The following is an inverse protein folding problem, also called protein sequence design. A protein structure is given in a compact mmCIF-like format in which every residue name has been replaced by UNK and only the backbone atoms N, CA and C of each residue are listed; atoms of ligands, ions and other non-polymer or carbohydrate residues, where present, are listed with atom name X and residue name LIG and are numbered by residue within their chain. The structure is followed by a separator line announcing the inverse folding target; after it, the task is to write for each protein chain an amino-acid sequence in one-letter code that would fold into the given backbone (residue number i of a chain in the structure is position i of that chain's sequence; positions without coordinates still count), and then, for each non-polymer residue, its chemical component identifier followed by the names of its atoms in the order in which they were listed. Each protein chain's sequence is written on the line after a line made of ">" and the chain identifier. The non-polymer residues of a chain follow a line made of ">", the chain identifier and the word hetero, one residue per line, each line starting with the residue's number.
data_IF_347302509451
#
_entry.id   IF_347302509451
#
_cell.length_a   1.000
_cell.length_b   1.000
_cell.length_c   1.000
_cell.angle_alpha   90.00
_cell.angle_beta   90.00
_cell.angle_gamma   90.00
#
_symmetry.space_group_name_H-M   'P 1'
#
loop_
_entity.id
_entity.type
_entity.pdbx_description
1 polymer ?
#
# COMPACT_ATOMS: atom_id res chain seq x y z
N UNK A 1 4.82 2.87 -15.65
CA UNK A 1 4.80 1.31 -17.11
C UNK A 1 5.20 2.05 -18.36
N UNK A 2 5.94 0.89 -18.76
CA UNK A 2 6.47 0.65 -20.33
C UNK A 2 6.23 0.14 -21.59
N UNK A 3 6.06 0.55 -22.42
CA UNK A 3 5.97 -0.11 -23.62
C UNK A 3 6.79 0.20 -24.52
N UNK A 4 7.26 -1.08 -25.09
CA UNK A 4 8.21 -1.02 -26.41
C UNK A 4 7.89 -2.12 -27.52
N UNK A 5 7.91 -1.01 -28.44
CA UNK A 5 7.28 -1.04 -30.01
C UNK A 5 8.53 -2.00 -30.41
N UNK A 6 8.48 -2.81 -31.23
CA UNK A 6 9.44 -3.39 -31.88
C UNK A 6 9.07 -4.44 -33.48
N UNK A 7 9.52 -4.37 -34.04
CA UNK A 7 9.15 -5.10 -35.32
C UNK A 7 9.72 -6.66 -35.03
N UNK A 8 8.85 -7.30 -36.22
CA UNK A 8 9.23 -8.91 -36.10
C UNK A 8 10.61 -9.52 -36.38
N UNK A 9 11.66 -8.58 -36.12
CA UNK A 9 12.96 -8.37 -36.43
C UNK A 9 13.74 -8.17 -35.09
N UNK A 10 12.99 -7.65 -33.94
CA UNK A 10 13.40 -7.10 -32.82
C UNK A 10 13.71 -5.85 -33.07
N UNK A 11 13.74 -5.26 -34.03
CA UNK A 11 14.20 -3.78 -34.07
C UNK A 11 13.03 -2.84 -33.83
N UNK A 12 13.93 -1.65 -32.79
CA UNK A 12 12.65 -0.84 -32.27
C UNK A 12 11.88 0.38 -33.64
N UNK A 13 10.70 0.48 -33.29
CA UNK A 13 9.75 1.03 -33.97
C UNK A 13 9.45 2.55 -33.51
N UNK A 14 10.12 3.22 -33.80
CA UNK A 14 10.27 4.66 -33.50
C UNK A 14 9.49 5.63 -33.66
N UNK A 15 9.00 6.34 -33.11
CA UNK A 15 7.82 7.90 -34.02
C UNK A 15 6.41 7.54 -34.14
N UNK A 16 5.91 6.34 -33.72
CA UNK A 16 5.13 5.82 -33.78
C UNK A 16 3.79 6.94 -33.16
N UNK A 17 2.86 6.97 -34.00
CA UNK A 17 2.09 8.41 -33.03
C UNK A 17 0.53 7.64 -32.57
N UNK A 18 -0.10 8.87 -31.86
CA UNK A 18 -1.33 7.74 -30.89
C UNK A 18 -0.83 6.79 -30.00
N UNK A 19 -0.21 6.35 -29.93
CA UNK A 19 0.58 5.53 -28.63
C UNK A 19 -0.33 5.13 -27.10
N UNK A 20 -1.10 4.65 -27.07
CA UNK A 20 -2.37 5.53 -25.56
C UNK A 20 -1.89 3.88 -24.59
N UNK A 21 -2.58 4.00 -23.92
CA UNK A 21 -2.54 2.92 -22.43
C UNK A 21 -4.30 3.34 -22.12
N UNK A 22 -5.01 1.84 -22.18
CA UNK A 22 -6.20 1.49 -21.60
C UNK A 22 -6.70 0.49 -20.44
N UNK A 23 -7.67 1.01 -19.56
CA UNK A 23 -7.78 0.44 -18.64
C UNK A 23 -9.38 -0.19 -19.15
N UNK A 24 -9.48 -1.09 -17.79
CA UNK A 24 -10.71 -1.82 -18.20
C UNK A 24 -11.99 -0.88 -18.56
N UNK A 25 -12.63 -1.57 -19.07
CA UNK A 25 -14.42 -0.40 -19.14
C UNK A 25 -14.98 -0.54 -17.70
N UNK A 26 -15.53 0.06 -17.28
CA UNK A 26 -16.20 0.41 -15.77
C UNK A 26 -15.03 0.20 -14.49
N UNK A 27 -13.77 1.46 -15.28
CA UNK A 27 -12.80 1.84 -14.16
C UNK A 27 -13.41 3.49 -13.87
N UNK A 28 -13.24 3.53 -12.23
CA UNK A 28 -13.84 5.33 -12.01
C UNK A 28 -12.73 5.71 -12.78
N UNK A 29 -13.20 6.97 -13.34
CA UNK A 29 -11.63 7.80 -14.01
C UNK A 29 -11.76 8.68 -13.40
N UNK A 30 -12.49 9.25 -11.96
CA UNK A 30 -12.39 10.20 -10.84
C UNK A 30 -11.29 9.63 -9.90
N UNK A 31 -10.74 8.09 -9.92
CA UNK A 31 -10.27 8.01 -8.80
C UNK A 31 -9.13 7.46 -9.47
N UNK A 32 -8.71 6.64 -10.72
CA UNK A 32 -7.89 5.98 -11.09
C UNK A 32 -7.58 7.06 -12.57
N UNK A 33 -6.62 7.03 -12.92
CA UNK A 33 -5.70 7.99 -13.51
C UNK A 33 -4.46 7.91 -14.10
N UNK A 34 -4.38 7.62 -15.84
CA UNK A 34 -3.45 7.39 -16.64
C UNK A 34 -3.05 8.99 -16.51
N UNK A 35 -1.55 9.21 -16.72
CA UNK A 35 -0.23 10.18 -17.43
C UNK A 35 -0.82 10.38 -18.99
N UNK A 36 -0.69 11.72 -19.64
CA UNK A 36 -0.72 11.58 -20.70
C UNK A 36 0.57 10.03 -21.12
N UNK A 37 0.76 9.80 -22.42
CA UNK A 37 2.27 9.31 -22.98
C UNK A 37 3.35 10.05 -23.05
N UNK A 38 4.21 9.49 -22.58
CA UNK A 38 5.43 10.06 -23.35
C UNK A 38 6.48 9.37 -23.52
N UNK A 39 6.74 9.56 -25.34
CA UNK A 39 7.74 9.15 -26.00
C UNK A 39 9.03 8.87 -25.71
N UNK A 40 9.99 8.03 -25.00
CA UNK A 40 11.59 8.42 -24.49
C UNK A 40 12.20 8.11 -25.68
N UNK A 41 12.11 7.61 -26.95
CA UNK A 41 12.41 7.45 -28.54
C UNK A 41 13.27 5.82 -27.96
N UNK A 42 13.50 5.57 -29.39
CA UNK A 42 13.81 4.60 -29.46
C UNK A 42 12.84 2.91 -29.41
N UNK A 43 11.63 3.42 -29.35
CA UNK A 43 10.36 2.72 -29.73
C UNK A 43 10.13 2.59 -28.15
N UNK A 44 10.22 3.34 -27.47
CA UNK A 44 9.73 3.07 -25.64
C UNK A 44 8.68 4.12 -25.89
N UNK A 45 8.02 3.79 -24.99
CA UNK A 45 6.62 4.59 -24.11
C UNK A 45 6.37 4.51 -23.36
N UNK A 46 5.67 5.77 -22.27
CA UNK A 46 5.93 5.42 -21.19
C UNK A 46 4.86 6.36 -20.45
N UNK A 47 3.91 5.74 -19.62
CA UNK A 47 2.78 6.52 -18.63
C UNK A 47 3.20 6.02 -16.97
N UNK A 48 2.13 6.68 -16.45
CA UNK A 48 2.14 6.35 -15.17
C UNK A 48 0.54 6.12 -14.72
N UNK A 49 0.22 4.97 -13.89
CA UNK A 49 -1.28 4.95 -13.43
C UNK A 49 -1.11 5.59 -12.07
N UNK A 50 -2.03 6.35 -11.43
CA UNK A 50 -2.03 6.46 -10.58
C UNK A 50 -3.49 6.70 -9.91
N UNK A 51 -3.76 6.96 -8.58
CA UNK A 51 -5.21 6.72 -8.12
C UNK A 51 -5.90 6.73 -6.21
N UNK A 52 -6.76 7.21 -5.82
CA UNK A 52 -7.21 7.07 -4.58
C UNK A 52 -7.79 5.52 -4.29
N UNK A 53 -8.23 4.96 -5.30
CA UNK A 53 -8.79 3.55 -5.37
C UNK A 53 -7.78 2.14 -5.00
N UNK A 54 -7.96 1.65 -4.48
CA UNK A 54 -7.35 0.77 -4.29
C UNK A 54 -7.48 -0.38 -5.16
N UNK A 55 -7.03 -1.06 -5.99
CA UNK A 55 -7.10 -2.41 -7.31
C UNK A 55 -6.46 -3.09 -8.07
N UNK A 56 -6.38 -3.70 -8.72
CA UNK A 56 -6.15 -4.10 -9.74
C UNK A 56 -5.85 -4.08 -11.01
N UNK A 57 -5.20 -3.39 -11.61
CA UNK A 57 -5.95 -2.50 -13.09
C UNK A 57 -5.27 -3.39 -14.37
N UNK A 58 -5.86 -3.82 -15.15
CA UNK A 58 -5.43 -4.24 -16.33
C UNK A 58 -4.97 -3.59 -17.48
N UNK A 59 -3.71 -3.04 -17.72
CA UNK A 59 -3.38 -1.66 -18.49
C UNK A 59 -3.26 -2.69 -20.02
N UNK A 60 -3.70 -2.25 -21.08
CA UNK A 60 -3.13 -2.33 -22.56
C UNK A 60 -3.22 -1.34 -22.77
N UNK A 61 -1.77 -1.70 -23.94
CA UNK A 61 -1.09 -0.69 -24.84
C UNK A 61 -1.97 -0.33 -25.92
N UNK A 62 -2.10 0.34 -26.61
CA UNK A 62 -2.95 0.77 -28.02
C UNK A 62 -1.64 1.23 -28.85
N UNK A 63 -2.06 1.02 -30.32
CA UNK A 63 -1.81 2.10 -31.32
C UNK A 63 -3.01 2.34 -32.47
N UNK A 64 -3.12 3.66 -32.69
CA UNK A 64 -4.26 4.28 -33.33
C UNK A 64 -5.12 3.63 -32.88
N UNK A 65 -5.91 3.73 -31.69
CA UNK A 65 -7.04 3.08 -30.78
C UNK A 65 -7.28 1.59 -31.27
N UNK A 66 -6.36 0.71 -31.24
CA UNK A 66 -5.96 -0.62 -31.88
C UNK A 66 -5.41 -1.49 -30.71
N UNK A 67 -5.45 -2.47 -29.69
CA UNK A 67 -4.65 -3.15 -28.72
C UNK A 67 -3.85 -3.68 -29.33
N UNK A 68 -2.45 -3.59 -29.22
CA UNK A 68 -1.01 -4.28 -29.29
C UNK A 68 -1.10 -5.84 -29.44
N UNK A 69 -2.08 -6.76 -30.28
CA UNK A 69 -2.02 -8.21 -30.23
C UNK A 69 -2.54 -8.07 -28.61
N UNK A 70 -2.10 -9.67 -28.00
CA UNK A 70 -2.52 -10.10 -26.55
C UNK A 70 -1.72 -8.78 -25.51
N UNK A 71 -1.45 -8.16 -25.53
CA UNK A 71 0.25 -7.21 -24.88
C UNK A 71 -1.02 -6.59 -23.81
N UNK A 72 -0.75 -6.83 -22.18
CA UNK A 72 -1.09 -6.37 -21.13
C UNK A 72 -0.27 -6.20 -20.03
N UNK A 73 -0.30 -5.00 -19.03
CA UNK A 73 0.26 -5.62 -18.11
C UNK A 73 -0.68 -5.28 -16.45
N UNK A 74 -0.56 -5.78 -15.80
CA UNK A 74 -1.52 -5.41 -14.18
C UNK A 74 -0.73 -4.05 -13.29
N UNK A 75 -1.46 -3.10 -13.21
CA UNK A 75 -0.32 -2.43 -12.05
C UNK A 75 -1.53 -2.17 -10.86
N UNK A 76 -1.30 -3.11 -10.01
CA UNK A 76 -2.20 -2.93 -8.50
C UNK A 76 -2.16 -1.38 -7.68
N UNK A 77 -2.54 -0.79 -7.54
CA UNK A 77 -3.34 0.38 -6.61
C UNK A 77 -3.11 -0.06 -5.00
N UNK A 78 -2.13 0.26 -4.02
CA UNK A 78 -2.82 -0.56 -2.77
C UNK A 78 -3.24 0.96 -2.38
N UNK A 79 -4.15 0.77 -0.84
CA UNK A 79 -4.68 1.99 -0.28
C UNK A 79 -3.40 2.06 0.98
N UNK A 80 -3.37 3.15 1.38
CA UNK A 80 -2.90 3.13 2.00
C UNK A 80 -3.66 4.17 3.71
N UNK A 81 -3.41 3.94 4.91
CA UNK A 81 -4.14 4.11 5.75
C UNK A 81 -2.93 5.44 6.49
N UNK A 82 -3.84 6.10 7.27
CA UNK A 82 -2.95 7.46 7.63
C UNK A 82 -3.08 7.31 9.23
N UNK A 83 -3.85 6.46 9.92
CA UNK A 83 -3.99 6.10 11.46
C UNK A 83 -4.54 5.17 11.51
N UNK A 84 -4.22 4.85 12.43
CA UNK A 84 -4.92 3.46 13.86
C UNK A 84 -6.26 4.03 13.59
N UNK A 85 -7.00 2.82 13.54
CA UNK A 85 -8.77 2.95 13.35
C UNK A 85 -9.35 2.47 14.91
N UNK A 86 -9.03 1.64 15.34
CA UNK A 86 -9.09 0.93 17.03
C UNK A 86 -7.81 0.69 17.54
N UNK A 87 -8.46 -0.06 18.95
CA UNK A 87 -7.43 -1.08 19.83
C UNK A 87 -8.11 -2.04 19.93
N UNK A 88 -8.29 -3.24 19.67
CA UNK A 88 -8.88 -4.35 19.69
C UNK A 88 -8.15 -5.20 21.47
N UNK A 89 -9.45 -5.70 22.01
CA UNK A 89 -8.79 -6.29 23.14
C UNK A 89 -10.10 -7.11 23.43
N UNK A 90 -10.21 -8.37 23.53
CA UNK A 90 -11.24 -9.16 24.21
C UNK A 90 -12.44 -8.84 23.43
N UNK A 91 -12.45 -9.09 22.21
CA UNK A 91 -14.11 -8.43 21.67
C UNK A 91 -14.66 -6.98 22.10
N UNK A 92 -13.55 -6.55 22.80
CA UNK A 92 -13.88 -4.92 22.85
C UNK A 92 -13.25 -3.79 22.27
N UNK A 93 -13.46 -2.71 21.58
CA UNK A 93 -12.69 -1.61 21.07
C UNK A 93 -12.75 -0.25 21.92
N UNK A 94 -11.72 -0.27 21.93
CA UNK A 94 -10.79 1.71 22.01
C UNK A 94 -10.80 2.42 21.51
N UNK A 95 -11.01 3.75 21.37
CA UNK A 95 -10.19 4.66 20.47
C UNK A 95 -9.12 4.70 20.59
N UNK A 96 -8.17 4.81 19.58
CA UNK A 96 -6.55 5.27 19.56
C UNK A 96 -6.47 6.13 20.99
N UNK A 97 -7.15 7.43 20.97
CA UNK A 97 -6.99 8.44 21.57
C UNK A 97 -7.59 8.35 23.77
N UNK A 98 -7.88 7.22 23.57
CA UNK A 98 -8.83 6.88 24.99
C UNK A 98 -7.10 6.87 25.78
N UNK A 99 -6.29 6.83 25.57
CA UNK A 99 -5.07 6.36 26.75
C UNK A 99 -5.11 4.51 27.17
N UNK A 100 -5.64 4.26 26.28
CA UNK A 100 -5.62 2.72 26.44
C UNK A 100 -4.18 2.20 26.22
N UNK A 101 -3.13 1.05 26.49
CA UNK A 101 -3.36 0.53 27.82
C UNK A 101 -3.09 1.28 28.79
N UNK A 102 -3.76 1.51 29.76
CA UNK A 102 -3.15 1.85 31.13
C UNK A 102 -2.69 0.92 31.96
N UNK A 103 -2.62 -0.38 32.35
CA UNK A 103 -2.22 -1.82 32.71
C UNK A 103 -1.68 -2.45 31.64
N UNK A 104 -0.45 -3.16 32.21
CA UNK A 104 -0.12 -4.54 31.24
C UNK A 104 0.40 -5.53 32.69
N UNK A 105 0.06 -6.65 32.05
CA UNK A 105 0.95 -7.94 32.88
C UNK A 105 1.06 -8.76 31.79
N UNK A 106 2.00 -10.20 32.02
CA UNK A 106 2.91 -10.79 31.03
C UNK A 106 1.47 -11.73 30.27
N UNK A 107 1.71 -11.77 29.08
CA UNK A 107 0.23 -12.25 28.44
C UNK A 107 -0.32 -11.45 27.76
N UNK A 108 -0.48 -10.09 28.25
CA UNK A 108 -1.73 -8.99 28.22
C UNK A 108 -1.07 -8.71 26.24
N UNK A 109 -2.43 -9.01 25.72
CA UNK A 109 -1.98 -8.26 24.23
C UNK A 109 -3.30 -7.79 23.41
N UNK A 110 -3.43 -7.22 22.79
CA UNK A 110 -4.04 -6.30 22.09
C UNK A 110 -3.64 -6.16 20.80
N UNK A 111 -4.93 -6.04 19.77
CA UNK A 111 -4.71 -5.78 18.12
C UNK A 111 -5.22 -4.13 17.87
N UNK A 112 -3.51 -3.86 17.15
CA UNK A 112 -3.47 -1.96 16.80
C UNK A 112 -4.25 -2.34 15.36
N UNK A 113 -5.42 -2.11 15.13
CA UNK A 113 -6.34 -1.71 13.58
C UNK A 113 -6.02 -0.76 12.89
N UNK A 114 -5.48 -1.16 11.72
CA UNK A 114 -5.24 0.24 10.84
C UNK A 114 -6.79 0.84 9.95
N UNK A 115 -6.98 2.02 9.49
CA UNK A 115 -7.64 2.23 8.99
C UNK A 115 -7.94 2.32 7.70
N UNK A 116 -9.09 2.47 6.71
CA UNK A 116 -9.23 2.08 5.09
C UNK A 116 -9.18 0.61 5.07
N UNK A 117 -8.98 -0.16 5.88
CA UNK A 117 -9.46 -1.79 5.03
C UNK A 117 -7.88 -2.51 4.89
N UNK A 118 -6.90 -1.65 4.85
CA UNK A 118 -5.60 -2.11 4.40
C UNK A 118 -5.67 -3.62 5.35
N UNK A 119 -4.75 -4.44 4.87
CA UNK A 119 -4.04 -5.62 5.70
C UNK A 119 -2.99 -5.25 6.32
N UNK A 120 -3.10 -5.61 7.69
CA UNK A 120 -1.95 -5.79 8.31
C UNK A 120 -0.22 -5.99 7.79
N UNK A 121 -0.49 -7.12 6.97
CA UNK A 121 0.36 -7.78 6.38
C UNK A 121 1.19 -6.62 5.27
N UNK A 122 0.28 -5.98 4.91
CA UNK A 122 1.60 -4.52 3.90
C UNK A 122 2.12 -3.84 4.36
N UNK A 123 2.40 -4.11 6.22
CA UNK A 123 3.14 -3.00 7.09
C UNK A 123 4.21 -4.02 8.03
N UNK A 124 5.21 -3.21 8.25
CA UNK A 124 6.35 -3.65 8.82
C UNK A 124 5.79 -3.00 10.20
N UNK A 125 5.38 -4.12 11.14
CA UNK A 125 5.49 -3.83 12.22
C UNK A 125 6.34 -3.79 13.58
N UNK A 126 7.20 -3.08 14.34
CA UNK A 126 7.57 -2.93 15.41
C UNK A 126 7.34 -2.31 16.41
N UNK A 127 8.44 -2.36 17.48
CA UNK A 127 7.88 -1.57 18.81
C UNK A 127 9.42 -0.91 19.28
N UNK A 128 9.20 0.26 20.01
CA UNK A 128 10.55 0.88 20.68
C UNK A 128 10.22 0.29 22.18
N UNK A 129 10.08 -0.64 22.45
CA UNK A 129 10.30 -1.57 24.15
C UNK A 129 10.07 -2.75 23.43
N UNK A 130 11.31 -3.13 23.20
CA UNK A 130 11.36 -4.64 22.28
C UNK A 130 11.35 -5.36 23.35
N UNK A 131 12.34 -5.50 24.55
CA UNK A 131 12.67 -5.79 25.54
C UNK A 131 11.43 -6.65 26.19
N UNK A 132 10.50 -5.98 26.35
CA UNK A 132 9.21 -6.74 27.27
C UNK A 132 8.01 -6.47 26.31
N UNK A 133 8.03 -5.94 25.11
CA UNK A 133 6.45 -5.95 24.10
C UNK A 133 6.64 -6.67 23.15
N UNK A 134 6.11 -7.29 22.43
CA UNK A 134 6.51 -7.50 20.95
C UNK A 134 5.00 -7.18 20.23
N UNK A 135 5.19 -7.19 18.93
CA UNK A 135 4.09 -7.22 17.60
C UNK A 135 4.21 -7.98 16.58
N UNK A 136 3.37 -8.82 16.13
CA UNK A 136 3.13 -9.25 14.87
C UNK A 136 2.88 -8.85 13.54
N UNK A 137 3.19 -9.66 12.85
CA UNK A 137 2.68 -9.37 11.21
C UNK A 137 1.10 -8.66 11.08
N UNK A 138 0.08 -9.38 11.86
CA UNK A 138 -1.11 -9.52 12.21
C UNK A 138 -1.58 -8.28 13.19
N UNK A 139 -0.56 -7.29 13.22
CA UNK A 139 -0.76 -6.33 14.30
C UNK A 139 -0.97 -6.50 15.88
N UNK A 140 -1.10 -7.50 16.42
CA UNK A 140 -1.31 -8.32 17.42
C UNK A 140 0.11 -8.38 18.25
N UNK A 141 -0.01 -7.10 19.36
CA UNK A 141 1.14 -6.62 20.76
C UNK A 141 0.75 -7.12 21.78
N UNK A 142 1.67 -7.60 22.21
CA UNK A 142 1.75 -8.68 23.02
C UNK A 142 3.07 -7.98 24.22
N UNK A 143 2.19 -8.09 25.71
CA UNK A 143 3.04 -7.81 26.67
C UNK A 143 4.02 -8.95 27.21
N UNK A 144 5.24 -9.05 27.52
CA UNK A 144 6.28 -9.91 28.19
C UNK A 144 6.71 -9.69 29.60
N UNK A 145 6.29 -8.47 30.26
CA UNK A 145 6.48 -7.84 31.15
C UNK A 145 5.20 -7.02 31.62
N UNK A 146 5.09 -6.42 32.62
CA UNK A 146 4.29 -5.34 33.26
C UNK A 146 4.49 -4.18 32.63
N UNK A 147 5.59 -3.68 31.66
CA UNK A 147 5.97 -2.59 31.07
C UNK A 147 6.81 -1.21 32.62
N UNK A 148 7.25 -0.49 32.04
CA UNK A 148 8.01 0.45 33.20
C UNK A 148 8.17 1.74 33.18
N UNK A 149 6.98 2.64 32.88
CA UNK A 149 6.48 3.52 32.75
C UNK A 149 6.97 4.49 31.72
N UNK A 150 7.38 4.33 31.01
CA UNK A 150 8.09 4.82 29.60
C UNK A 150 6.73 5.05 28.59
N UNK A 151 6.85 5.55 27.74
CA UNK A 151 6.13 5.41 26.45
C UNK A 151 6.84 4.63 25.26
N UNK A 152 5.48 4.05 25.23
CA UNK A 152 5.99 2.90 23.99
C UNK A 152 5.33 3.29 22.91
N UNK A 153 6.02 2.99 21.43
CA UNK A 153 5.43 3.84 19.96
C UNK A 153 5.46 2.08 19.84
N UNK A 154 4.55 1.13 18.88
CA UNK A 154 3.85 0.61 17.95
C UNK A 154 3.78 1.51 16.81
N UNK A 155 4.75 0.96 15.63
CA UNK A 155 5.02 1.56 14.37
C UNK A 155 4.95 0.59 12.94
N UNK A 156 3.86 0.86 12.49
CA UNK A 156 3.50 0.26 11.10
C UNK A 156 3.94 0.60 10.17
N UNK A 157 5.14 0.75 9.31
CA UNK A 157 5.24 1.19 7.98
C UNK A 157 5.79 0.15 6.98
N UNK A 158 4.72 0.97 5.62
CA UNK A 158 4.28 0.29 4.63
C UNK A 158 5.47 -0.14 3.83
N UNK A 159 5.18 -1.31 3.54
CA UNK A 159 6.00 -2.18 2.89
C UNK A 159 6.19 -1.57 1.34
N UNK A 160 5.28 -0.80 0.82
CA UNK A 160 5.36 -0.56 -0.98
C UNK A 160 5.87 1.00 -0.84
N UNK A 161 5.81 1.90 0.86
CA UNK A 161 6.44 2.86 1.12
C UNK A 161 6.43 3.14 2.24
N UNK A 162 8.38 3.49 2.50
CA UNK A 162 8.68 3.31 3.47
C UNK A 162 8.39 4.55 4.19
N UNK A 163 8.33 5.49 3.64
CA UNK A 163 7.93 7.00 3.70
C UNK A 163 6.82 6.85 4.75
N UNK A 164 5.69 6.05 4.57
CA UNK A 164 4.18 6.26 5.26
C UNK A 164 4.51 5.40 6.20
N UNK A 165 4.89 5.82 7.59
CA UNK A 165 4.72 5.12 8.65
C UNK A 165 3.47 5.65 9.62
N UNK A 166 2.75 4.57 10.42
CA UNK A 166 1.85 4.78 11.56
C UNK A 166 1.84 4.63 12.85
N UNK A 167 1.74 5.31 13.86
CA UNK A 167 2.24 5.60 15.06
C UNK A 167 0.99 5.00 16.09
N UNK A 168 1.07 4.15 16.93
CA UNK A 168 0.33 3.76 18.37
C UNK A 168 1.07 4.47 19.26
N UNK A 169 0.64 5.41 20.36
CA UNK A 169 1.40 5.15 21.22
C UNK A 169 0.91 5.11 22.77
N UNK A 170 1.60 4.57 23.90
CA UNK A 170 0.82 3.98 25.14
C UNK A 170 2.10 4.09 26.37
N UNK A 171 1.57 4.16 27.52
CA UNK A 171 2.34 4.39 29.01
C UNK A 171 1.20 3.46 29.78
N UNK A 172 2.26 2.46 30.52
CA UNK A 172 2.21 1.50 31.08
C UNK A 172 2.94 1.82 33.08
#
# INVERSE_FOLDING_TARGET
>A
MTFTAQDANGNPIAGLSHVTFMLPDGTPTDKVKLSAVTDKGNGVYQATLSGTRAGSYKVTPQVNGKAVGNLYATVTLMAFTTAVQDIQVNGYQFAPTAGFPKTGFTGAHFTARLNGGVSAQDYNWNTSAPTWTTVSADSMVRFTDKGNANEVTITATSKVNPAKAIHYTFKL
#
